data_IF_459653145404
#
_entry.id   IF_459653145404
#
_cell.length_a   1.000
_cell.length_b   1.000
_cell.length_c   1.000
_cell.angle_alpha   90.00
_cell.angle_beta   90.00
_cell.angle_gamma   90.00
#
_symmetry.space_group_name_H-M   'P 1'
#
loop_
_entity.id
_entity.type
_entity.pdbx_description
1 polymer ?
#
# COMPACT_ATOMS: atom_id res chain seq x y z
N UNK A 1 -27.89 25.53 -38.71
CA UNK A 1 -26.76 24.60 -38.55
C UNK A 1 -26.93 23.51 -36.99
N UNK A 2 -27.45 22.30 -37.95
CA UNK A 2 -28.00 21.34 -36.30
C UNK A 2 -26.87 21.39 -35.68
N UNK A 3 -26.76 21.86 -34.08
CA UNK A 3 -25.70 21.02 -33.40
C UNK A 3 -25.94 19.60 -33.01
N UNK A 4 -24.85 18.94 -33.50
CA UNK A 4 -24.44 17.68 -33.29
C UNK A 4 -24.43 18.02 -31.56
N UNK A 5 -25.28 16.84 -31.06
CA UNK A 5 -24.49 16.78 -29.43
C UNK A 5 -23.79 15.47 -29.62
N UNK A 6 -22.53 15.50 -29.11
CA UNK A 6 -21.69 14.66 -28.89
C UNK A 6 -22.11 13.60 -27.61
N UNK A 7 -21.61 12.71 -28.59
CA UNK A 7 -21.79 11.14 -27.68
C UNK A 7 -22.08 11.62 -25.90
N UNK A 8 -22.30 10.67 -24.78
CA UNK A 8 -22.22 10.71 -23.67
C UNK A 8 -20.61 10.01 -23.78
N UNK A 9 -20.45 9.26 -24.88
CA UNK A 9 -19.05 8.39 -24.61
C UNK A 9 -18.02 8.62 -24.97
N UNK A 10 -18.43 9.99 -25.94
CA UNK A 10 -17.39 10.35 -26.65
C UNK A 10 -16.99 12.00 -25.61
N UNK A 11 -18.27 12.47 -24.42
CA UNK A 11 -17.72 13.41 -23.42
C UNK A 11 -16.74 12.48 -22.44
N UNK A 12 -17.50 11.40 -21.75
CA UNK A 12 -16.71 10.31 -21.22
C UNK A 12 -14.84 10.15 -21.79
N UNK A 13 -14.70 9.55 -22.91
CA UNK A 13 -13.64 9.89 -23.44
C UNK A 13 -12.84 11.08 -23.36
N UNK A 14 -13.15 12.25 -23.46
CA UNK A 14 -12.51 13.68 -23.25
C UNK A 14 -12.71 13.53 -22.17
N UNK A 15 -13.08 13.23 -21.08
CA UNK A 15 -12.87 13.47 -19.06
C UNK A 15 -12.06 13.04 -19.01
N UNK A 16 -10.84 11.62 -19.69
CA UNK A 16 -10.53 10.42 -19.05
C UNK A 16 -9.03 9.98 -19.28
N UNK A 17 -8.10 11.01 -20.56
CA UNK A 17 -6.95 10.72 -20.46
C UNK A 17 -5.70 11.87 -20.29
N UNK A 18 -5.99 13.26 -19.81
CA UNK A 18 -4.71 14.13 -19.49
C UNK A 18 -5.32 14.54 -18.21
N UNK A 19 -6.15 13.62 -17.63
CA UNK A 19 -6.04 14.04 -15.76
C UNK A 19 -4.55 13.48 -15.08
N UNK A 20 -3.99 14.87 -14.95
CA UNK A 20 -2.18 15.49 -14.78
C UNK A 20 -1.50 14.00 -14.11
N UNK A 21 -0.77 13.43 -15.14
CA UNK A 21 -0.24 12.02 -14.45
C UNK A 21 0.53 12.17 -12.93
N UNK A 22 0.68 13.39 -13.11
CA UNK A 22 1.85 14.25 -11.65
C UNK A 22 0.65 13.85 -10.59
N UNK A 23 -0.60 14.44 -10.90
CA UNK A 23 -1.67 14.21 -9.71
C UNK A 23 -1.93 13.03 -9.44
N UNK A 24 -2.15 12.39 -10.60
CA UNK A 24 -2.09 10.89 -10.53
C UNK A 24 -1.47 9.81 -9.26
N UNK A 25 -0.50 10.25 -9.34
CA UNK A 25 1.24 10.02 -8.97
C UNK A 25 0.85 10.35 -7.60
N UNK A 26 0.69 11.74 -7.17
CA UNK A 26 1.00 12.45 -6.31
C UNK A 26 -0.70 11.67 -5.08
N UNK A 27 -1.67 11.62 -5.54
CA UNK A 27 -2.51 10.98 -4.86
C UNK A 27 -2.69 9.82 -4.56
N UNK A 28 -2.04 8.89 -5.66
CA UNK A 28 -1.96 7.29 -5.39
C UNK A 28 -0.55 7.14 -3.92
N UNK A 29 0.65 8.02 -4.12
CA UNK A 29 1.98 8.06 -3.08
C UNK A 29 1.44 8.50 -2.12
N UNK A 30 0.35 9.79 -1.94
CA UNK A 30 -0.82 10.12 -0.82
C UNK A 30 -1.12 8.96 -0.11
N UNK A 31 -1.58 8.21 -0.93
CA UNK A 31 -2.99 7.41 0.12
C UNK A 31 -1.96 5.97 0.35
N UNK A 32 -1.06 5.67 -0.38
CA UNK A 32 0.50 4.79 0.01
C UNK A 32 0.77 5.04 1.49
N UNK A 33 1.26 6.31 1.28
CA UNK A 33 2.26 6.83 2.80
C UNK A 33 1.24 6.92 4.13
N UNK A 34 -0.33 6.84 4.17
CA UNK A 34 -0.78 7.26 4.92
C UNK A 34 -1.63 5.75 5.32
N UNK A 35 -1.66 4.65 4.23
CA UNK A 35 -2.39 3.64 4.50
C UNK A 35 -0.88 2.79 5.11
N UNK A 36 0.81 2.90 4.83
CA UNK A 36 1.95 2.49 5.27
C UNK A 36 1.84 2.93 6.89
N UNK A 37 1.86 4.03 7.26
CA UNK A 37 1.58 5.15 8.57
C UNK A 37 0.70 3.99 9.72
N UNK A 38 -0.46 4.04 9.19
CA UNK A 38 -1.48 3.38 9.61
C UNK A 38 -0.86 1.93 9.85
N UNK A 39 -0.78 0.87 9.09
CA UNK A 39 -0.05 -0.34 9.43
C UNK A 39 1.17 0.26 10.08
N UNK A 40 1.67 0.89 10.43
CA UNK A 40 2.99 0.90 11.32
C UNK A 40 2.75 1.19 12.39
N UNK A 41 1.87 1.65 13.19
CA UNK A 41 1.17 1.96 14.28
C UNK A 41 0.37 0.89 14.50
N UNK A 42 -0.49 0.03 13.77
CA UNK A 42 -1.34 -1.48 14.07
C UNK A 42 0.04 -2.01 14.34
N UNK A 43 1.13 -2.19 14.17
CA UNK A 43 2.19 -3.35 14.14
C UNK A 43 2.56 -2.61 15.63
N UNK A 44 3.07 -1.45 15.82
CA UNK A 44 3.53 -1.06 16.91
C UNK A 44 2.26 -1.70 18.14
N UNK A 45 0.83 -1.43 17.96
CA UNK A 45 -0.45 -1.75 18.68
C UNK A 45 -0.04 -2.89 19.45
N UNK A 46 0.28 -3.68 18.02
CA UNK A 46 0.21 -5.11 18.38
C UNK A 46 1.00 -6.52 18.78
N UNK A 47 2.41 -5.59 18.71
CA UNK A 47 3.62 -6.62 18.96
C UNK A 47 4.52 -5.88 19.84
N UNK A 48 5.24 -6.47 20.71
CA UNK A 48 6.41 -6.03 21.21
C UNK A 48 7.14 -5.02 20.88
N UNK A 49 7.76 -4.14 21.13
CA UNK A 49 9.22 -3.16 20.87
C UNK A 49 9.93 -4.07 19.46
N UNK A 50 10.43 -5.12 19.77
CA UNK A 50 11.57 -6.15 19.49
C UNK A 50 10.90 -6.34 17.93
N UNK A 51 9.66 -7.66 17.66
CA UNK A 51 8.79 -7.71 17.12
C UNK A 51 8.66 -6.50 15.97
N UNK A 52 7.95 -5.85 16.71
CA UNK A 52 7.52 -4.37 15.79
C UNK A 52 8.33 -3.61 14.86
N UNK A 53 9.78 -3.93 15.42
CA UNK A 53 11.12 -3.30 15.06
C UNK A 53 11.48 -4.05 13.65
N UNK A 54 11.21 -5.56 13.69
CA UNK A 54 11.45 -6.59 12.96
C UNK A 54 10.54 -6.39 11.81
N UNK A 55 9.42 -6.10 12.24
CA UNK A 55 8.48 -6.15 11.05
C UNK A 55 8.52 -4.88 10.33
N UNK A 56 8.86 -4.04 11.06
CA UNK A 56 8.94 -2.36 10.54
C UNK A 56 10.42 -2.86 9.24
N UNK A 57 11.29 -3.05 9.25
CA UNK A 57 12.42 -3.24 8.78
C UNK A 57 12.66 -4.33 7.69
N UNK A 58 11.60 -5.23 7.83
CA UNK A 58 11.07 -6.15 6.83
C UNK A 58 10.85 -5.49 5.49
N UNK A 59 9.51 -4.68 6.51
CA UNK A 59 8.46 -4.45 5.43
C UNK A 59 9.52 -2.96 4.23
N UNK A 60 10.32 -2.24 4.69
CA UNK A 60 11.21 -1.05 4.48
C UNK A 60 11.59 -2.37 3.40
N UNK A 61 12.44 -3.03 3.75
CA UNK A 61 13.42 -3.83 2.86
C UNK A 61 12.65 -4.55 1.63
N UNK A 62 11.38 -5.01 1.68
CA UNK A 62 10.60 -5.65 1.02
C UNK A 62 10.05 -4.36 -0.23
N UNK A 63 9.72 -3.46 0.12
CA UNK A 63 9.88 -2.49 -1.09
C UNK A 63 10.93 -1.95 -1.80
N UNK A 64 12.23 -1.96 -0.75
CA UNK A 64 13.66 -1.80 -1.81
C UNK A 64 13.89 -2.49 -2.41
N UNK A 65 13.89 -3.90 -2.00
CA UNK A 65 14.29 -4.82 -2.82
C UNK A 65 13.17 -4.73 -4.05
N UNK A 66 11.85 -4.83 -3.66
CA UNK A 66 10.97 -5.45 -4.94
C UNK A 66 10.48 -6.33 -4.47
N UNK A 67 10.47 -6.99 -3.76
CA UNK A 67 9.81 -8.12 -3.15
C UNK A 67 9.11 -8.24 -1.80
N UNK A 68 7.48 -8.53 -1.95
CA UNK A 68 6.34 -7.99 -0.99
C UNK A 68 6.73 -9.26 -0.38
N UNK A 69 7.11 -10.66 -1.09
CA UNK A 69 7.20 -12.15 0.01
C UNK A 69 8.11 -11.94 1.48
N UNK A 70 9.01 -11.28 1.46
CA UNK A 70 10.20 -11.22 2.81
C UNK A 70 9.38 -10.50 3.67
N UNK A 71 8.21 -9.70 4.15
CA UNK A 71 7.05 -9.11 4.73
C UNK A 71 6.81 -10.54 5.01
N UNK A 72 5.70 -10.83 4.06
CA UNK A 72 4.98 -12.45 4.80
C UNK A 72 5.57 -13.53 5.61
N UNK A 73 6.88 -14.16 4.72
CA UNK A 73 7.93 -14.61 5.55
C UNK A 73 8.08 -14.24 7.21
N UNK A 74 8.72 -12.73 7.60
CA UNK A 74 8.91 -12.19 8.57
C UNK A 74 6.96 -12.72 9.52
N UNK A 75 6.19 -12.30 8.87
CA UNK A 75 5.04 -12.45 9.89
C UNK A 75 5.12 -13.79 9.94
N UNK A 76 4.51 -14.90 8.95
CA UNK A 76 4.91 -16.03 9.48
C UNK A 76 5.85 -16.86 10.48
N UNK A 77 7.26 -16.21 10.53
CA UNK A 77 7.97 -16.61 11.51
C UNK A 77 7.82 -16.31 13.20
N UNK A 78 7.76 -14.92 13.09
CA UNK A 78 6.97 -14.63 15.15
C UNK A 78 5.29 -15.60 14.96
N UNK A 79 4.42 -15.74 14.37
CA UNK A 79 3.96 -16.58 14.19
C UNK A 79 4.01 -17.79 15.09
N UNK A 80 5.18 -19.04 14.14
CA UNK A 80 5.32 -19.82 14.59
C UNK A 80 6.11 -19.40 15.77
N UNK A 81 7.22 -18.67 16.32
CA UNK A 81 7.69 -18.51 17.51
C UNK A 81 6.70 -18.42 18.62
N UNK A 82 5.76 -17.54 18.68
CA UNK A 82 4.56 -17.49 19.52
C UNK A 82 4.26 -18.88 19.47
N UNK A 83 3.77 -19.89 18.87
CA UNK A 83 3.06 -21.08 19.04
C UNK A 83 4.18 -22.04 19.68
N UNK A 84 5.14 -22.12 19.53
CA UNK A 84 6.16 -23.21 20.44
C UNK A 84 6.68 -22.27 21.69
N UNK A 85 6.35 -21.32 21.53
CA UNK A 85 6.98 -20.45 23.33
C UNK A 85 5.51 -20.92 24.30
N UNK A 86 4.46 -21.61 23.67
CA UNK A 86 3.12 -21.66 24.68
C UNK A 86 3.23 -23.39 24.45
N UNK A 87 4.07 -24.35 23.79
CA UNK A 87 3.56 -26.18 24.03
C UNK A 87 4.50 -25.89 24.82
#
# INVERSE_FOLDING_TARGET
MKKATRSILQELNNLNLNRDKESLIATTGHNLIESTINLFQKISDQYSDEEALELERRFINSIRSGDARKFRRGITKIKESKKNDNS
#
